data_IF_094696457998
#
_entry.id   IF_094696457998
#
_cell.length_a   1.000
_cell.length_b   1.000
_cell.length_c   1.000
_cell.angle_alpha   90.00
_cell.angle_beta   90.00
_cell.angle_gamma   90.00
#
_symmetry.space_group_name_H-M   'P 1'
#
loop_
_entity.id
_entity.type
_entity.pdbx_description
1 polymer ?
#
# COMPACT_ATOMS: atom_id res chain seq x y z
N UNK A 1 -23.46 -12.55 -6.00
CA UNK A 1 -22.83 -11.83 -6.96
C UNK A 1 -23.05 -12.04 -8.42
N UNK A 2 -22.50 -13.55 -8.59
CA UNK A 2 -22.84 -13.99 -10.31
C UNK A 2 -24.32 -14.51 -10.27
N UNK A 3 -25.27 -14.30 -9.43
CA UNK A 3 -27.24 -15.06 -9.48
C UNK A 3 -27.43 -13.58 -9.33
N UNK A 4 -26.74 -12.40 -9.47
CA UNK A 4 -27.56 -11.24 -9.95
C UNK A 4 -27.32 -10.97 -11.28
N UNK A 5 -26.38 -11.22 -11.93
CA UNK A 5 -25.81 -11.14 -13.59
C UNK A 5 -26.76 -11.84 -14.51
N UNK A 6 -27.23 -11.43 -15.11
CA UNK A 6 -27.28 -11.54 -16.27
C UNK A 6 -26.20 -12.24 -17.51
N UNK A 7 -26.37 -13.75 -17.09
CA UNK A 7 -25.44 -14.25 -17.95
C UNK A 7 -24.05 -14.18 -17.29
N UNK A 8 -23.94 -15.05 -15.94
CA UNK A 8 -22.84 -14.53 -15.15
C UNK A 8 -21.21 -15.27 -15.97
N UNK A 9 -21.15 -16.56 -16.87
CA UNK A 9 -20.30 -16.74 -17.06
C UNK A 9 -19.49 -16.27 -18.05
N UNK A 10 -20.29 -15.28 -19.02
CA UNK A 10 -19.57 -14.26 -19.83
C UNK A 10 -19.37 -12.62 -19.43
N UNK A 11 -20.50 -12.55 -18.60
CA UNK A 11 -20.53 -10.94 -18.14
C UNK A 11 -19.36 -10.45 -17.22
N UNK A 12 -19.01 -11.59 -16.22
CA UNK A 12 -18.44 -11.80 -15.00
C UNK A 12 -16.92 -11.47 -15.14
N UNK A 13 -16.36 -12.30 -15.98
CA UNK A 13 -15.27 -12.54 -16.79
C UNK A 13 -14.61 -10.92 -17.72
N UNK A 14 -15.30 -10.62 -18.26
CA UNK A 14 -15.16 -9.48 -19.00
C UNK A 14 -15.35 -8.17 -18.22
N UNK A 15 -16.53 -8.35 -17.42
CA UNK A 15 -15.83 -7.14 -16.33
C UNK A 15 -15.31 -6.68 -15.51
N UNK A 16 -14.80 -8.26 -15.00
CA UNK A 16 -12.99 -8.12 -14.40
C UNK A 16 -12.01 -7.53 -15.04
N UNK A 17 -11.80 -8.41 -16.59
CA UNK A 17 -10.93 -7.96 -17.39
C UNK A 17 -10.83 -6.12 -17.77
N UNK A 18 -12.36 -5.45 -17.83
CA UNK A 18 -12.08 -4.13 -18.20
C UNK A 18 -11.96 -3.33 -16.86
N UNK A 19 -12.11 -3.64 -15.77
CA UNK A 19 -12.34 -2.53 -14.63
C UNK A 19 -10.51 -2.91 -14.21
N UNK A 20 -10.14 -3.99 -14.41
CA UNK A 20 -8.20 -4.18 -14.03
C UNK A 20 -7.67 -3.67 -15.04
N UNK A 21 -7.79 -3.09 -16.55
CA UNK A 21 -7.57 -2.57 -17.64
C UNK A 21 -7.81 -1.00 -17.31
N UNK A 22 -8.85 -0.91 -17.05
CA UNK A 22 -9.17 0.65 -16.77
C UNK A 22 -8.06 1.21 -15.03
N UNK A 23 -7.85 0.98 -14.48
CA UNK A 23 -7.36 0.81 -13.13
C UNK A 23 -6.23 0.72 -13.25
N UNK A 24 -5.34 -0.18 -14.01
CA UNK A 24 -4.13 -0.12 -14.33
C UNK A 24 -3.39 1.12 -15.43
N UNK A 25 -4.45 1.31 -16.10
CA UNK A 25 -3.86 2.94 -17.24
C UNK A 25 -4.37 3.79 -16.66
N UNK A 26 -5.21 4.09 -16.09
CA UNK A 26 -5.58 5.18 -14.84
C UNK A 26 -4.16 5.17 -13.80
N UNK A 27 -4.04 4.16 -13.17
CA UNK A 27 -2.80 4.23 -12.19
C UNK A 27 -1.83 4.57 -12.67
N UNK A 28 -1.17 4.22 -13.83
CA UNK A 28 0.01 4.18 -15.00
C UNK A 28 0.71 5.84 -15.24
N UNK A 29 -0.94 5.99 -15.47
CA UNK A 29 -0.92 7.91 -15.71
C UNK A 29 -0.68 8.61 -14.97
N UNK A 30 -1.85 8.25 -13.73
CA UNK A 30 -1.19 8.59 -12.70
C UNK A 30 0.35 8.85 -12.03
N UNK A 31 0.75 7.67 -12.31
CA UNK A 31 2.12 7.44 -11.61
C UNK A 31 3.39 8.62 -12.29
N UNK A 32 2.99 8.51 -13.66
CA UNK A 32 4.06 9.43 -14.22
C UNK A 32 3.45 10.68 -14.41
N UNK A 33 2.55 11.13 -14.13
CA UNK A 33 2.28 12.91 -13.92
C UNK A 33 2.79 12.83 -12.09
N UNK A 34 2.51 12.57 -11.06
CA UNK A 34 3.20 12.41 -9.67
C UNK A 34 5.14 12.50 -9.87
N UNK A 35 5.40 11.94 -10.93
CA UNK A 35 7.04 11.31 -10.68
C UNK A 35 7.38 12.80 -11.85
N UNK A 36 7.14 13.40 -12.56
CA UNK A 36 7.15 14.71 -13.26
C UNK A 36 7.23 15.93 -11.79
N UNK A 37 6.09 15.87 -11.12
CA UNK A 37 5.59 16.80 -10.20
C UNK A 37 6.63 16.87 -9.27
N UNK A 38 7.36 15.21 -8.66
CA UNK A 38 7.73 15.45 -7.40
C UNK A 38 9.75 16.14 -7.91
N UNK A 39 9.86 17.13 -9.31
CA UNK A 39 11.26 17.14 -10.04
C UNK A 39 11.61 18.21 -9.37
N UNK A 40 10.88 19.16 -8.10
CA UNK A 40 11.44 20.20 -7.55
C UNK A 40 12.31 19.20 -6.40
N UNK A 41 13.67 19.84 -6.01
CA UNK A 41 14.55 18.80 -5.61
C UNK A 41 14.28 19.11 -4.05
N UNK A 42 13.47 18.77 -3.24
CA UNK A 42 12.88 18.65 -1.77
C UNK A 42 12.53 17.37 -1.44
N UNK A 43 13.05 16.40 -1.51
CA UNK A 43 12.25 14.72 -1.37
C UNK A 43 12.20 14.84 0.59
N UNK A 44 12.53 15.92 1.09
CA UNK A 44 13.37 15.61 3.09
C UNK A 44 12.23 16.78 3.17
N UNK A 45 11.50 17.72 2.84
CA UNK A 45 10.44 18.69 2.81
C UNK A 45 9.14 17.49 2.00
N UNK A 46 9.70 17.02 1.81
CA UNK A 46 8.03 16.00 1.43
C UNK A 46 8.32 14.89 2.35
N UNK A 47 8.64 14.06 2.77
CA UNK A 47 8.93 13.23 3.96
C UNK A 47 8.53 13.76 5.00
N UNK A 48 8.97 15.49 5.61
CA UNK A 48 8.97 15.94 6.80
C UNK A 48 7.87 16.94 6.83
N UNK A 49 7.09 17.13 5.97
CA UNK A 49 5.79 17.38 5.61
C UNK A 49 4.70 17.82 7.22
N UNK A 50 4.74 19.03 7.19
CA UNK A 50 3.78 19.62 8.28
C UNK A 50 2.34 19.07 8.25
N UNK A 51 2.04 18.48 6.88
CA UNK A 51 0.57 18.03 6.56
C UNK A 51 0.17 16.55 7.36
N UNK A 52 1.92 15.81 7.31
CA UNK A 52 1.68 14.57 7.60
C UNK A 52 0.92 13.24 6.73
N UNK A 53 1.19 13.78 5.43
CA UNK A 53 0.11 12.87 4.23
C UNK A 53 0.76 13.75 2.89
N UNK A 54 1.91 12.57 2.41
CA UNK A 54 3.15 12.87 1.32
C UNK A 54 1.97 13.05 0.19
N UNK A 55 0.86 12.25 0.00
CA UNK A 55 0.18 12.23 -1.40
C UNK A 55 -0.44 13.75 -1.64
N UNK A 56 -1.15 14.24 0.05
CA UNK A 56 -1.80 15.53 -0.36
C UNK A 56 -0.82 16.65 -0.63
N UNK A 57 0.67 16.26 -0.54
CA UNK A 57 1.89 16.95 -0.82
C UNK A 57 1.83 16.82 -2.62
N UNK A 58 2.33 15.76 -2.72
CA UNK A 58 2.50 15.75 -4.30
C UNK A 58 1.28 16.57 -5.43
N UNK A 59 0.00 16.02 -4.79
CA UNK A 59 -1.14 16.78 -5.46
C UNK A 59 -0.88 17.85 -5.27
N UNK A 60 -0.61 18.85 -4.19
CA UNK A 60 -0.02 20.27 -4.03
C UNK A 60 0.92 21.24 -4.88
N UNK A 61 2.29 19.50 -5.00
CA UNK A 61 3.44 19.82 -6.28
C UNK A 61 3.13 19.85 -7.20
N UNK A 62 2.23 19.29 -7.44
CA UNK A 62 1.67 19.02 -9.40
C UNK A 62 0.77 20.14 -9.64
N UNK A 63 0.25 21.15 -8.48
CA UNK A 63 -0.89 22.02 -9.45
C UNK A 63 -0.20 23.48 -8.84
N UNK A 64 1.11 23.38 -8.31
CA UNK A 64 1.92 24.52 -8.13
C UNK A 64 2.59 25.47 -9.16
N UNK A 65 2.57 24.72 -10.46
CA UNK A 65 2.41 24.92 -12.06
C UNK A 65 1.90 26.32 -12.65
N UNK A 66 0.89 26.44 -11.37
CA UNK A 66 -0.22 27.51 -11.67
C UNK A 66 -0.17 28.80 -10.43
N UNK A 67 0.49 29.27 -10.25
CA UNK A 67 0.93 30.71 -9.35
C UNK A 67 -0.60 30.78 -8.46
N UNK A 68 -0.78 30.68 -7.34
CA UNK A 68 -1.65 30.98 -6.59
C UNK A 68 -2.73 29.89 -6.85
N UNK A 69 -2.99 28.60 -7.37
CA UNK A 69 -3.74 27.69 -6.94
C UNK A 69 -3.61 26.30 -6.27
N UNK A 70 -2.40 26.24 -6.12
CA UNK A 70 -2.05 24.66 -5.48
C UNK A 70 -2.51 24.72 -4.18
N UNK A 71 -3.07 25.14 -3.45
CA UNK A 71 -3.74 25.40 -2.09
C UNK A 71 -5.32 24.42 -2.38
N UNK A 72 -6.03 25.20 -3.53
CA UNK A 72 -6.96 25.08 -3.39
C UNK A 72 -6.93 23.93 -4.25
N UNK A 73 -6.62 23.54 -5.61
CA UNK A 73 -6.80 22.57 -6.08
C UNK A 73 -6.21 20.85 -5.48
N UNK A 74 -5.59 21.07 -4.24
CA UNK A 74 -4.73 19.93 -3.49
C UNK A 74 -6.06 19.45 -2.10
N UNK A 75 -7.04 20.90 -2.23
CA UNK A 75 -7.87 20.24 -1.17
C UNK A 75 -8.71 20.10 -1.30
N UNK A 76 -9.40 20.34 -2.84
CA UNK A 76 -10.52 19.70 -3.64
C UNK A 76 -10.30 18.74 -3.70
N UNK A 77 -9.59 17.70 -4.58
CA UNK A 77 -8.69 16.48 -4.70
C UNK A 77 -8.70 15.92 -3.49
N UNK A 78 -8.12 16.56 -2.48
CA UNK A 78 -8.38 15.76 -0.86
C UNK A 78 -10.07 15.12 -0.56
N UNK A 79 -10.68 16.06 -1.01
CA UNK A 79 -12.31 16.07 -0.35
C UNK A 79 -12.92 15.28 -1.48
N UNK A 80 -12.70 15.15 -2.58
CA UNK A 80 -12.88 13.83 -3.51
C UNK A 80 -12.52 12.60 -3.91
N UNK A 81 -11.02 12.34 -3.22
CA UNK A 81 -10.17 11.30 -2.41
C UNK A 81 -11.04 10.79 -1.47
N UNK A 82 -11.40 11.45 -0.38
CA UNK A 82 -12.26 11.08 0.64
C UNK A 82 -13.33 10.35 0.59
N UNK A 83 -14.40 11.50 -0.16
CA UNK A 83 -15.52 10.90 -0.90
C UNK A 83 -15.99 9.64 -1.51
N UNK A 84 -14.61 9.30 -2.31
CA UNK A 84 -14.74 8.23 -3.09
C UNK A 84 -14.24 6.96 -1.93
N UNK A 85 -13.07 7.45 -1.23
CA UNK A 85 -12.84 6.60 -0.06
C UNK A 85 -14.49 5.95 1.08
N UNK A 86 -15.27 6.88 0.98
CA UNK A 86 -16.31 6.96 1.21
C UNK A 86 -17.45 5.37 0.95
N UNK A 87 -17.45 6.09 -0.62
CA UNK A 87 -18.14 5.26 -1.14
C UNK A 87 -17.75 3.89 -1.36
N UNK A 88 -16.75 3.80 -1.48
CA UNK A 88 -15.45 1.99 -1.16
C UNK A 88 -15.86 1.40 -0.38
N UNK A 89 -15.68 2.06 0.90
CA UNK A 89 -16.36 1.71 2.42
C UNK A 89 -17.76 1.57 2.05
N UNK A 90 -18.67 2.09 1.90
CA UNK A 90 -20.05 1.58 1.34
C UNK A 90 -20.30 0.24 0.64
N UNK A 91 -19.81 0.24 -0.41
CA UNK A 91 -19.37 -0.62 -1.61
C UNK A 91 -18.79 -1.78 -1.00
N UNK A 92 -17.63 -2.15 -0.27
CA UNK A 92 -17.03 -3.37 0.61
C UNK A 92 -18.02 -3.34 1.61
N UNK A 93 -18.87 -3.13 2.80
CA UNK A 93 -19.52 -3.14 3.43
C UNK A 93 -20.87 -4.11 2.91
N UNK A 94 -21.20 -3.45 1.76
CA UNK A 94 -22.30 -4.85 0.87
C UNK A 94 -21.12 -5.99 1.05
N UNK A 95 -20.59 -6.09 0.04
CA UNK A 95 -20.06 -7.16 -0.27
C UNK A 95 -19.79 -8.25 0.56
N UNK A 96 -18.78 -7.40 2.16
CA UNK A 96 -18.57 -8.36 2.99
C UNK A 96 -19.61 -9.22 4.05
N UNK A 97 -21.48 -7.86 3.88
CA UNK A 97 -22.43 -8.68 4.49
C UNK A 97 -23.05 -10.01 3.59
N UNK A 98 -22.74 -10.04 2.47
CA UNK A 98 -23.15 -11.44 1.67
C UNK A 98 -22.56 -12.26 1.94
N UNK A 99 -20.93 -12.39 2.40
CA UNK A 99 -19.66 -13.22 2.37
C UNK A 99 -19.75 -14.01 3.80
N UNK A 100 -19.78 -12.69 5.05
CA UNK A 100 -20.58 -13.31 6.24
C UNK A 100 -21.58 -13.77 6.16
N UNK A 101 -23.22 -13.61 5.24
CA UNK A 101 -23.94 -14.10 5.18
C UNK A 101 -23.59 -16.07 5.29
N UNK A 102 -23.23 -16.02 3.62
CA UNK A 102 -22.95 -17.17 3.49
C UNK A 102 -22.32 -17.94 4.07
N UNK A 103 -21.32 -17.72 5.04
CA UNK A 103 -20.93 -18.82 5.89
C UNK A 103 -21.63 -19.03 7.15
N UNK A 104 -22.16 -17.68 7.53
CA UNK A 104 -23.34 -18.32 8.59
C UNK A 104 -24.49 -19.31 8.16
N UNK A 105 -25.28 -19.12 6.64
CA UNK A 105 -25.70 -20.09 6.44
C UNK A 105 -24.95 -21.61 6.63
N UNK A 106 -23.40 -22.14 6.09
CA UNK A 106 -23.19 -22.91 6.31
C UNK A 106 -22.34 -23.42 7.99
N UNK A 107 -23.33 -22.58 8.89
CA UNK A 107 -22.94 -23.24 10.40
C UNK A 107 -21.05 -22.37 10.51
N UNK A 108 -20.55 -22.10 10.25
CA UNK A 108 -19.35 -21.24 10.11
C UNK A 108 -18.86 -20.66 11.08
N UNK A 109 -19.73 -19.69 11.55
CA UNK A 109 -19.52 -18.88 13.16
C UNK A 109 -19.94 -19.27 13.55
N UNK A 110 -19.22 -18.40 14.96
CA UNK A 110 -19.52 -18.58 16.17
C UNK A 110 -21.15 -17.67 16.31
N UNK A 111 -22.14 -17.97 16.58
CA UNK A 111 -23.58 -17.47 16.85
C UNK A 111 -24.35 -17.47 15.38
N UNK A 112 -23.35 -18.03 14.78
CA UNK A 112 -24.66 -18.47 13.04
C UNK A 112 -26.09 -17.85 13.22
N UNK A 113 -26.73 -19.06 14.24
CA UNK A 113 -28.01 -18.78 14.24
C UNK A 113 -28.93 -17.15 14.59
N UNK A 114 -27.86 -16.34 14.84
CA UNK A 114 -28.40 -14.87 14.80
C UNK A 114 -27.65 -13.95 13.26
N UNK A 115 -26.85 -14.52 13.18
CA UNK A 115 -26.55 -13.80 11.62
C UNK A 115 -26.89 -14.56 10.67
N UNK A 116 -27.53 -15.36 10.22
CA UNK A 116 -28.32 -15.80 9.28
C UNK A 116 -29.83 -15.21 9.28
N UNK A 117 -29.99 -14.57 10.32
CA UNK A 117 -31.61 -13.77 9.86
C UNK A 117 -31.39 -13.14 9.10
N UNK A 118 -32.11 -12.83 7.55
CA UNK A 118 -32.25 -12.45 6.94
C UNK A 118 -34.02 -11.99 7.14
N UNK A 119 -33.66 -10.08 7.05
CA UNK A 119 -35.10 -9.41 6.75
C UNK A 119 -35.87 -9.43 5.63
N UNK A 120 -37.31 -9.83 5.86
CA UNK A 120 -38.53 -10.71 4.92
C UNK A 120 -38.51 -9.35 3.76
N UNK A 121 -38.16 -8.26 4.41
CA UNK A 121 -39.22 -6.49 3.91
C UNK A 121 -37.61 -6.11 2.83
N UNK A 122 -36.38 -5.98 3.27
CA UNK A 122 -35.32 -5.52 2.83
C UNK A 122 -34.50 -6.80 1.67
N UNK A 123 -34.92 -7.87 2.21
CA UNK A 123 -33.93 -9.25 1.20
C UNK A 123 -32.92 -8.92 2.00
N UNK A 124 -31.84 -8.22 3.04
CA UNK A 124 -30.93 -7.91 3.20
C UNK A 124 -30.37 -8.48 4.88
N UNK A 125 -28.92 -9.07 4.58
CA UNK A 125 -29.10 -9.61 6.33
C UNK A 125 -28.30 -8.66 6.72
N UNK A 126 -29.02 -7.63 7.65
CA UNK A 126 -28.92 -6.47 8.77
C UNK A 126 -27.73 -7.50 9.79
N UNK A 127 -28.07 -8.53 10.09
CA UNK A 127 -27.23 -8.35 11.31
C UNK A 127 -26.00 -9.06 10.86
N UNK A 128 -25.58 -9.52 9.37
CA UNK A 128 -24.16 -9.71 8.78
C UNK A 128 -23.35 -8.43 8.59
N UNK A 129 -24.45 -7.24 8.11
CA UNK A 129 -23.72 -6.19 8.58
C UNK A 129 -23.60 -5.46 9.54
N UNK A 130 -24.27 -5.85 10.58
CA UNK A 130 -23.60 -5.09 12.11
C UNK A 130 -22.47 -5.76 12.46
N UNK A 131 -22.66 -6.97 12.40
CA UNK A 131 -21.27 -7.77 12.75
C UNK A 131 -20.31 -7.65 11.76
N UNK A 132 -20.56 -7.36 10.73
CA UNK A 132 -19.23 -7.26 9.77
C UNK A 132 -18.76 -5.66 9.98
N UNK A 133 -19.62 -4.60 10.30
CA UNK A 133 -19.14 -3.28 10.62
C UNK A 133 -18.66 -3.04 11.94
N UNK A 134 -19.18 -3.71 12.74
CA UNK A 134 -18.71 -3.65 14.44
C UNK A 134 -17.51 -4.22 14.13
N UNK A 135 -17.22 -5.54 13.82
CA UNK A 135 -16.12 -5.93 13.23
C UNK A 135 -14.97 -4.36 12.99
N UNK A 136 -15.28 -4.30 11.93
CA UNK A 136 -14.38 -3.28 10.99
C UNK A 136 -14.02 -1.57 11.64
N UNK A 137 -15.08 -1.43 12.71
CA UNK A 137 -14.90 -0.40 13.99
C UNK A 137 -14.10 -0.91 15.32
N UNK A 138 -14.09 -2.20 15.38
CA UNK A 138 -12.85 -2.52 16.70
C UNK A 138 -11.38 -2.58 15.86
N UNK A 139 -11.12 -3.31 14.66
CA UNK A 139 -10.11 -3.46 14.20
C UNK A 139 -9.84 -1.76 13.99
N UNK A 140 -10.73 -0.95 13.15
CA UNK A 140 -10.44 0.34 13.19
C UNK A 140 -9.55 1.20 14.21
N UNK A 141 -10.64 1.12 15.27
CA UNK A 141 -9.92 1.71 16.60
C UNK A 141 -8.42 1.32 16.79
N UNK A 142 -7.78 0.72 16.15
CA UNK A 142 -6.40 0.25 16.48
C UNK A 142 -5.78 1.50 15.85
N UNK A 143 -6.32 1.89 14.92
CA UNK A 143 -5.70 3.65 14.28
C UNK A 143 -5.50 4.89 14.98
N UNK A 144 -6.08 4.53 16.47
CA UNK A 144 -6.29 5.72 17.02
C UNK A 144 -5.21 5.60 18.77
N UNK A 145 -4.83 4.42 17.97
CA UNK A 145 -3.81 3.98 19.55
C UNK A 145 -2.25 4.90 19.32
N UNK A 146 -1.67 4.52 17.69
CA UNK A 146 -0.58 5.42 17.45
C UNK A 146 -0.18 5.38 15.82
N UNK A 147 0.90 5.67 15.22
CA UNK A 147 1.32 5.66 13.97
C UNK A 147 1.62 4.14 13.72
N UNK A 148 2.37 3.42 15.03
CA UNK A 148 3.04 2.14 14.69
C UNK A 148 1.60 1.13 14.74
N UNK A 149 0.53 0.80 15.25
CA UNK A 149 -0.73 0.44 15.01
C UNK A 149 -1.11 0.75 13.67
N UNK A 150 -1.47 2.16 13.14
CA UNK A 150 -1.88 2.09 12.15
C UNK A 150 -1.30 1.64 10.70
N UNK A 151 0.00 1.57 10.55
CA UNK A 151 1.03 1.04 9.87
C UNK A 151 1.11 -0.48 9.74
N UNK A 152 0.84 -1.41 11.00
CA UNK A 152 0.93 -2.33 11.00
C UNK A 152 -0.56 -3.19 10.88
N UNK A 153 -1.80 -2.25 10.87
CA UNK A 153 -2.75 -2.55 10.07
C UNK A 153 -2.86 -2.26 8.67
N UNK A 154 -2.78 -1.40 7.91
CA UNK A 154 -2.31 -1.58 6.33
C UNK A 154 -1.51 -2.54 6.42
N UNK A 155 -0.66 -3.17 6.81
CA UNK A 155 0.33 -4.20 6.29
C UNK A 155 -0.40 -5.24 6.14
N UNK A 156 -1.31 -5.57 7.23
CA UNK A 156 -1.91 -6.83 7.67
C UNK A 156 -3.21 -6.64 6.51
N UNK A 157 -3.85 -5.68 6.24
CA UNK A 157 -4.44 -5.59 5.16
C UNK A 157 -4.27 -5.81 3.81
N UNK A 158 -2.77 -5.34 3.86
CA UNK A 158 -2.37 -5.72 2.35
C UNK A 158 -2.00 -7.21 1.94
N UNK A 159 -1.03 -7.86 3.13
CA UNK A 159 -1.16 -9.31 3.62
C UNK A 159 -2.22 -10.40 3.40
N UNK A 160 -3.13 -10.01 4.44
CA UNK A 160 -4.87 -11.03 4.34
C UNK A 160 -5.54 -10.64 2.63
N UNK A 161 -5.29 -9.35 1.65
CA UNK A 161 -5.69 -9.92 0.37
C UNK A 161 -4.48 -10.24 -0.53
N UNK A 162 -3.52 -10.46 -0.44
CA UNK A 162 -2.51 -11.46 -1.02
C UNK A 162 -2.71 -13.08 -0.67
N UNK A 163 -3.20 -13.24 0.34
CA UNK A 163 -3.75 -14.73 1.25
C UNK A 163 -4.83 -15.02 0.53
N UNK A 164 -5.64 -13.92 0.01
CA UNK A 164 -6.85 -14.27 -0.19
C UNK A 164 -7.07 -14.61 -1.59
N UNK A 165 -6.30 -14.48 -2.44
CA UNK A 165 -6.01 -14.29 -3.71
C UNK A 165 -5.15 -15.34 -3.78
N UNK A 166 -4.33 -15.80 -3.18
CA UNK A 166 -3.45 -17.03 -2.89
C UNK A 166 -4.20 -18.44 -2.83
N UNK A 167 -4.91 -18.11 -2.00
CA UNK A 167 -5.94 -19.39 -1.23
C UNK A 167 -7.03 -20.13 -1.74
N UNK A 168 -7.69 -19.54 -3.03
CA UNK A 168 -8.31 -19.84 -4.61
C UNK A 168 -7.16 -20.49 -5.57
N UNK A 169 -5.98 -20.22 -5.57
CA UNK A 169 -4.76 -20.68 -6.60
C UNK A 169 -4.21 -21.72 -6.03
N UNK A 170 -3.98 -21.74 -4.81
CA UNK A 170 -3.59 -23.38 -4.17
C UNK A 170 -4.40 -24.13 -3.82
N UNK A 171 -5.54 -24.08 -3.64
CA UNK A 171 -6.58 -25.21 -3.59
C UNK A 171 -6.95 -26.15 -5.16
N UNK A 172 -6.81 -25.10 -6.09
CA UNK A 172 -7.10 -25.64 -7.49
C UNK A 172 -5.63 -26.56 -7.65
N UNK A 173 -4.56 -25.81 -7.25
CA UNK A 173 -3.32 -26.90 -7.52
C UNK A 173 -3.19 -28.33 -7.00
N UNK A 174 -4.12 -28.14 -5.37
CA UNK A 174 -3.82 -29.82 -4.99
C UNK A 174 -5.41 -30.26 -5.51
N UNK A 175 -6.39 -29.85 -5.57
CA UNK A 175 -7.65 -30.53 -5.95
C UNK A 175 -8.33 -30.79 -7.54
N UNK A 176 -7.26 -30.56 -8.49
CA UNK A 176 -7.44 -30.30 -9.92
C UNK A 176 -6.39 -31.09 -10.43
N UNK A 177 -6.13 -32.34 -10.82
CA UNK A 177 -5.00 -33.29 -11.43
C UNK A 177 -5.52 -33.70 -13.38
N UNK A 178 -6.63 -32.59 -13.57
CA UNK A 178 -7.18 -33.14 -15.39
C UNK A 178 -6.52 -32.23 -16.03
N UNK A 179 -5.70 -32.52 -17.30
CA UNK A 179 -5.27 -31.63 -18.08
C UNK A 179 -5.62 -30.44 -18.79
N UNK A 180 -7.01 -31.32 -19.19
CA UNK A 180 -7.55 -30.84 -20.29
C UNK A 180 -8.40 -29.67 -19.66
N UNK A 181 -8.53 -29.37 -18.27
CA UNK A 181 -9.20 -28.04 -17.69
C UNK A 181 -8.51 -27.43 -17.13
N UNK A 182 -6.97 -27.70 -16.51
CA UNK A 182 -6.02 -26.49 -15.85
C UNK A 182 -6.32 -24.89 -16.29
N UNK A 183 -6.30 -24.08 -15.53
CA UNK A 183 -6.27 -22.87 -15.22
C UNK A 183 -4.37 -22.23 -15.12
N UNK A 184 -4.15 -21.74 -16.27
CA UNK A 184 -2.68 -21.92 -16.57
C UNK A 184 -2.48 -20.50 -15.68
N UNK A 185 -3.28 -20.15 -15.13
CA UNK A 185 -3.04 -18.85 -14.32
C UNK A 185 -2.35 -19.34 -12.66
N UNK A 186 -2.05 -20.29 -12.66
CA UNK A 186 -1.70 -20.66 -11.65
C UNK A 186 -0.06 -21.22 -11.91
N UNK A 187 0.21 -21.17 -13.12
CA UNK A 187 1.77 -21.56 -13.55
C UNK A 187 2.21 -20.10 -13.70
N UNK A 188 1.38 -18.97 -14.27
CA UNK A 188 2.05 -17.73 -14.90
C UNK A 188 2.22 -17.13 -13.62
N UNK A 189 1.60 -17.21 -12.36
CA UNK A 189 1.50 -16.45 -11.11
C UNK A 189 3.13 -16.42 -10.33
N UNK A 190 3.14 -17.94 -10.07
CA UNK A 190 4.79 -18.23 -9.00
C UNK A 190 5.73 -18.10 -10.77
N UNK A 191 5.40 -18.37 -11.97
CA UNK A 191 5.95 -18.24 -12.88
C UNK A 191 6.96 -16.51 -12.97
N UNK A 192 6.15 -15.46 -13.05
CA UNK A 192 6.57 -13.94 -13.06
C UNK A 192 7.14 -14.12 -11.54
N UNK A 193 6.51 -14.45 -10.51
CA UNK A 193 7.39 -14.43 -9.66
C UNK A 193 8.72 -14.82 -9.13
N UNK A 194 9.13 -15.96 -9.76
CA UNK A 194 10.56 -16.58 -9.97
C UNK A 194 11.28 -15.71 -10.97
N UNK A 195 10.69 -15.29 -12.28
CA UNK A 195 11.53 -14.56 -13.12
C UNK A 195 11.31 -13.26 -13.00
N UNK A 196 11.17 -12.58 -12.12
CA UNK A 196 10.99 -11.13 -11.39
C UNK A 196 12.50 -11.39 -10.37
N UNK A 197 12.57 -12.65 -9.46
CA UNK A 197 13.52 -12.82 -8.61
C UNK A 197 15.27 -12.80 -9.67
N UNK A 198 14.66 -13.95 -10.51
CA UNK A 198 15.83 -13.92 -11.51
C UNK A 198 16.17 -12.71 -12.26
N UNK A 199 14.82 -12.28 -12.49
CA UNK A 199 15.56 -10.73 -13.42
C UNK A 199 16.30 -9.91 -11.79
N UNK A 200 15.89 -10.10 -10.93
CA UNK A 200 16.49 -9.22 -9.60
C UNK A 200 18.30 -9.60 -9.26
N UNK A 201 18.04 -11.00 -9.06
CA UNK A 201 19.56 -11.55 -9.14
C UNK A 201 20.41 -11.81 -10.22
N UNK A 202 19.94 -11.91 -11.50
CA UNK A 202 20.87 -11.76 -12.45
C UNK A 202 21.23 -10.26 -12.99
N UNK A 203 20.32 -9.43 -12.67
CA UNK A 203 20.71 -8.11 -13.58
C UNK A 203 20.13 -6.65 -12.32
N UNK A 204 19.28 -6.61 -11.74
CA UNK A 204 19.03 -5.27 -11.03
C UNK A 204 19.82 -4.87 -9.57
N UNK A 205 20.25 -6.50 -9.16
CA UNK A 205 21.60 -6.10 -7.97
C UNK A 205 22.37 -5.72 -8.43
N UNK A 206 22.77 -5.50 -9.69
CA UNK A 206 24.07 -4.62 -10.24
C UNK A 206 24.23 -3.22 -10.49
N UNK A 207 23.05 -2.87 -11.01
CA UNK A 207 22.31 -1.27 -11.55
C UNK A 207 21.73 -1.19 -10.21
N UNK A 208 20.87 -1.55 -9.72
CA UNK A 208 20.35 -0.87 -8.64
C UNK A 208 21.56 -0.32 -7.40
N UNK A 209 21.55 1.17 -7.32
CA UNK A 209 22.45 1.28 -5.79
C UNK A 209 20.77 1.86 -4.69
N UNK A 210 20.56 1.49 -3.91
CA UNK A 210 19.64 1.93 -2.63
C UNK A 210 20.26 3.21 -2.44
N UNK A 211 19.00 3.89 -1.86
CA UNK A 211 19.35 4.89 -1.37
C UNK A 211 19.82 5.17 0.06
N UNK A 212 20.91 5.74 0.27
CA UNK A 212 21.96 5.26 1.54
C UNK A 212 20.74 5.39 2.50
N UNK A 213 21.05 4.08 3.48
CA UNK A 213 20.54 4.01 4.47
C UNK A 213 20.25 5.40 5.71
N UNK A 214 19.43 6.18 5.93
CA UNK A 214 19.64 7.02 7.18
C UNK A 214 18.34 6.49 8.43
N UNK A 215 19.06 5.76 8.58
CA UNK A 215 18.73 4.85 9.67
C UNK A 215 20.06 4.76 10.38
N UNK A 216 20.57 5.76 11.16
CA UNK A 216 21.54 5.51 12.59
C UNK A 216 20.76 4.43 13.37
N UNK A 217 21.03 3.00 13.41
CA UNK A 217 20.32 2.15 14.21
C UNK A 217 20.95 3.11 15.58
N UNK A 218 20.10 3.49 16.65
CA UNK A 218 20.23 3.97 17.46
C UNK A 218 21.01 2.70 18.75
N UNK A 219 22.18 3.06 18.35
CA UNK A 219 23.18 2.15 19.43
C UNK A 219 22.96 3.28 20.74
N UNK A 220 22.17 2.92 21.22
CA UNK A 220 22.21 3.29 23.03
C UNK A 220 23.20 2.17 23.63
N UNK A 221 24.59 2.07 23.35
CA UNK A 221 25.21 2.02 24.10
C UNK A 221 26.82 2.88 23.92
N UNK A 222 26.80 3.14 25.36
CA UNK A 222 28.31 3.64 25.99
C UNK A 222 29.13 4.71 25.44
N UNK A 223 29.40 5.70 25.59
CA UNK A 223 30.74 7.24 26.03
C UNK A 223 31.95 7.03 25.12
N UNK A 224 32.10 6.14 23.78
CA UNK A 224 33.07 6.22 23.24
C UNK A 224 33.16 6.85 21.97
N UNK A 225 31.91 7.17 21.79
CA UNK A 225 31.72 8.00 19.95
C UNK A 225 31.82 9.18 20.22
N UNK A 226 32.32 10.03 21.49
CA UNK A 226 32.13 11.44 21.26
C UNK A 226 33.65 11.86 21.34
N UNK A 227 34.08 10.77 21.64
CA UNK A 227 36.40 11.41 21.31
C UNK A 227 36.30 10.87 19.95
N UNK A 228 35.79 10.21 19.32
CA UNK A 228 35.95 10.11 18.15
C UNK A 228 35.32 11.29 16.74
N UNK A 229 33.89 11.89 17.55
CA UNK A 229 33.64 13.21 16.97
C UNK A 229 34.10 13.96 16.94
N UNK A 230 35.07 14.22 18.33
CA UNK A 230 36.04 15.55 17.97
C UNK A 230 36.99 15.08 17.58
N UNK A 231 37.82 14.29 17.26
CA UNK A 231 38.90 14.26 16.55
C UNK A 231 38.41 14.77 15.10
N UNK A 232 37.26 14.29 14.38
CA UNK A 232 36.98 14.55 13.16
C UNK A 232 36.53 16.21 12.97
N UNK A 233 36.13 16.57 13.46
CA UNK A 233 35.83 18.34 13.36
C UNK A 233 36.78 18.85 13.72
N UNK A 234 37.88 18.61 14.23
CA UNK A 234 39.09 19.58 14.54
C UNK A 234 39.98 19.27 13.19
N UNK A 235 39.86 18.15 12.19
CA UNK A 235 40.71 17.54 11.35
C UNK A 235 40.62 18.53 9.89
N UNK A 236 40.22 19.04 9.83
CA UNK A 236 39.89 20.02 8.37
C UNK A 236 39.69 21.57 8.31
N UNK A 237 39.99 22.12 9.27
CA UNK A 237 40.90 23.45 8.30
C UNK A 237 43.00 23.77 9.34
N UNK A 238 43.11 24.78 7.98
CA UNK A 238 44.42 25.15 8.20
C UNK A 238 45.52 24.09 8.23
N UNK A 239 45.92 23.82 6.71
CA UNK A 239 47.10 23.77 6.12
C UNK A 239 47.48 24.75 4.50
N UNK A 240 47.28 25.78 5.52
CA UNK A 240 48.16 26.67 4.79
C UNK A 240 49.21 27.66 6.01
N UNK A 241 50.06 27.94 6.14
CA UNK A 241 51.34 28.23 6.67
C UNK A 241 52.74 27.98 7.05
N UNK A 242 53.75 28.09 5.91
CA UNK A 242 54.52 29.10 5.97
C UNK A 242 55.87 28.68 7.15
N UNK A 243 56.72 28.10 6.82
CA UNK A 243 58.11 28.05 7.77
C UNK A 243 58.71 28.86 6.88
N UNK A 244 58.88 29.80 7.90
CA UNK A 244 60.48 30.57 7.42
C UNK A 244 61.35 30.91 9.12
N UNK A 245 61.96 31.51 8.73
CA UNK A 245 63.45 31.49 7.91
C UNK A 245 64.97 30.89 8.62
N UNK A 246 65.85 30.29 8.07
CA UNK A 246 67.27 30.71 8.45
C UNK A 246 68.24 29.78 7.58
N UNK A 247 69.45 31.11 7.01
CA UNK A 247 70.43 30.94 6.29
C UNK A 247 71.29 29.92 6.89
N UNK A 248 72.35 29.55 5.92
CA UNK A 248 73.45 29.89 5.50
C UNK A 248 74.22 28.98 4.11
N UNK A 249 74.94 30.10 3.84
CA UNK A 249 75.54 29.45 2.53
C UNK A 249 75.52 28.77 1.46
#
# INVERSE_FOLDING_TARGET
MSEECTNATKTIPIGIIGSISACGTLGFIILIVAMYSLQSSDLEGILGTEFGQPMAQIIYNAFDTVPGQGKKMAIFFMVLIALAQFLMGASILTAISRQIFAFARDNGLPFSWWVRKVNKLLSVPINAVITGGLAAVVIGLLCLIGPTAANALFTLAVAGNYLAWGMPTFLRLIYMNDKETMNYTVVLTPGVWILSAVYYYVYAHKHYHGPAKTIDEEVESNGETAEYLTHVIEGKSVKERSESPVLKA
#
